data_IF_384951811254
#
_entry.id   IF_384951811254
#
_cell.length_a   1.000
_cell.length_b   1.000
_cell.length_c   1.000
_cell.angle_alpha   90.00
_cell.angle_beta   90.00
_cell.angle_gamma   90.00
#
_symmetry.space_group_name_H-M   'P 1'
#
loop_
_entity.id
_entity.type
_entity.pdbx_description
1 polymer ?
#
# COMPACT_ATOMS: atom_id res chain seq x y z
N UNK A 1 -1.41 -23.57 -8.98
CA UNK A 1 -0.41 -23.30 -9.90
C UNK A 1 -0.95 -21.23 -10.07
N UNK A 2 0.12 -21.15 -10.37
CA UNK A 2 0.69 -18.98 -10.14
C UNK A 2 -0.61 -18.75 -11.10
N UNK A 3 -1.69 -18.21 -11.03
CA UNK A 3 -2.26 -17.35 -11.87
C UNK A 3 -1.76 -16.30 -12.74
N UNK A 4 -2.36 -16.16 -14.27
CA UNK A 4 -1.36 -14.68 -15.28
C UNK A 4 -2.14 -13.52 -14.74
N UNK A 5 -1.12 -12.40 -14.93
CA UNK A 5 -1.72 -11.32 -14.51
C UNK A 5 -3.60 -11.00 -15.16
N UNK A 6 -3.75 -11.41 -16.36
CA UNK A 6 -4.50 -11.43 -17.24
C UNK A 6 -5.88 -12.32 -16.30
N UNK A 7 -5.66 -13.34 -15.39
CA UNK A 7 -7.03 -13.91 -15.19
C UNK A 7 -7.36 -13.37 -13.50
N UNK A 8 -6.09 -13.26 -12.89
CA UNK A 8 -6.05 -12.24 -11.69
C UNK A 8 -7.47 -10.35 -12.03
N UNK A 9 -6.77 -9.91 -13.51
CA UNK A 9 -7.61 -8.86 -14.09
C UNK A 9 -8.78 -9.06 -14.22
N UNK A 10 -9.36 -10.25 -14.76
CA UNK A 10 -10.69 -10.97 -14.79
C UNK A 10 -11.38 -11.28 -13.78
N UNK A 11 -10.73 -11.90 -12.35
CA UNK A 11 -11.64 -12.06 -11.43
C UNK A 11 -11.59 -10.56 -10.48
N UNK A 12 -10.69 -9.54 -10.69
CA UNK A 12 -11.04 -8.50 -9.95
C UNK A 12 -12.01 -7.49 -10.68
N UNK A 13 -12.08 -7.79 -12.24
CA UNK A 13 -13.39 -7.13 -12.62
C UNK A 13 -14.51 -7.76 -12.56
N UNK A 14 -14.63 -8.90 -11.92
CA UNK A 14 -16.33 -9.34 -11.34
C UNK A 14 -15.98 -8.96 -10.51
N UNK A 15 -15.81 -8.99 -9.47
CA UNK A 15 -15.52 -8.53 -7.89
C UNK A 15 -15.48 -7.02 -7.71
N UNK A 16 -15.76 -6.18 -8.85
CA UNK A 16 -15.81 -4.66 -8.73
C UNK A 16 -14.73 -4.20 -7.76
N UNK A 17 -14.14 -4.86 -7.97
CA UNK A 17 -12.48 -4.20 -6.81
C UNK A 17 -11.23 -4.05 -7.77
N UNK A 18 -10.82 -3.00 -6.69
CA UNK A 18 -9.39 -2.11 -7.15
C UNK A 18 -8.23 -2.97 -7.28
N UNK A 19 -7.24 -2.95 -8.25
CA UNK A 19 -6.09 -3.73 -8.24
C UNK A 19 -4.64 -2.97 -8.13
N UNK A 20 -4.00 -3.26 -7.03
CA UNK A 20 -2.62 -2.50 -6.89
C UNK A 20 -1.46 -3.41 -7.49
N UNK A 21 -0.68 -3.01 -8.65
CA UNK A 21 0.15 -4.43 -9.22
C UNK A 21 1.91 -3.72 -8.64
N UNK A 22 2.37 -4.96 -8.20
CA UNK A 22 3.85 -4.59 -7.81
C UNK A 22 4.80 -5.01 -8.82
N UNK A 23 5.68 -3.85 -9.52
CA UNK A 23 6.47 -4.13 -10.52
C UNK A 23 7.76 -4.63 -9.80
N UNK A 24 8.35 -6.10 -10.05
CA UNK A 24 9.16 -7.08 -9.72
C UNK A 24 9.69 -7.32 -10.75
N UNK A 25 11.49 -7.50 -10.74
CA UNK A 25 12.57 -6.90 -11.54
C UNK A 25 13.20 -8.53 -11.51
N UNK A 26 13.38 -8.88 -12.41
CA UNK A 26 13.89 -10.58 -12.13
C UNK A 26 14.92 -10.77 -13.69
N UNK A 27 16.17 -10.05 -13.49
CA UNK A 27 17.14 -10.31 -14.48
C UNK A 27 16.96 -9.00 -15.64
N UNK A 28 17.41 -9.78 -16.73
CA UNK A 28 16.94 -8.83 -17.83
C UNK A 28 15.90 -8.17 -18.12
N UNK A 29 15.67 -6.57 -18.47
CA UNK A 29 14.12 -6.03 -18.86
C UNK A 29 13.71 -6.51 -20.15
N UNK A 30 12.83 -7.29 -19.75
CA UNK A 30 11.61 -7.87 -20.15
C UNK A 30 10.95 -6.90 -20.86
N UNK A 31 10.60 -5.39 -20.73
CA UNK A 31 9.60 -4.45 -21.19
C UNK A 31 8.28 -4.41 -20.45
N UNK A 32 8.47 -5.06 -18.56
CA UNK A 32 7.47 -4.99 -17.99
C UNK A 32 6.31 -4.49 -17.82
N UNK A 33 6.84 -3.20 -18.25
CA UNK A 33 5.82 -1.96 -17.78
C UNK A 33 4.96 -1.60 -19.03
N UNK A 34 5.95 -2.39 -20.32
CA UNK A 34 4.72 -1.74 -21.23
C UNK A 34 3.49 -2.74 -21.53
N UNK A 35 4.21 -4.42 -21.19
CA UNK A 35 3.15 -5.57 -21.13
C UNK A 35 2.15 -5.46 -20.33
N UNK A 36 2.93 -4.97 -18.91
CA UNK A 36 1.53 -4.85 -17.71
C UNK A 36 0.36 -3.73 -18.34
N UNK A 37 0.89 -2.46 -18.76
CA UNK A 37 -0.03 -1.58 -19.26
C UNK A 37 -0.98 -2.00 -20.84
N UNK A 38 -0.49 -3.04 -21.76
CA UNK A 38 -1.32 -3.72 -22.45
C UNK A 38 -2.37 -4.38 -22.08
N UNK A 39 -1.86 -5.43 -21.03
CA UNK A 39 -2.93 -6.38 -20.35
C UNK A 39 -3.56 -5.60 -19.81
N UNK A 40 -3.52 -4.54 -18.76
CA UNK A 40 -4.77 -3.47 -18.33
C UNK A 40 -5.52 -2.97 -19.35
N UNK A 41 -5.05 -2.83 -20.45
CA UNK A 41 -6.05 -2.05 -21.17
C UNK A 41 -6.84 -2.80 -22.12
N UNK A 42 -6.13 -3.99 -22.38
CA UNK A 42 -7.02 -5.24 -22.85
C UNK A 42 -7.90 -5.74 -21.82
N UNK A 43 -7.44 -5.51 -20.65
CA UNK A 43 -8.84 -5.78 -19.70
C UNK A 43 -9.83 -4.77 -19.20
N UNK A 44 -9.96 -3.46 -20.01
CA UNK A 44 -10.45 -2.23 -19.39
C UNK A 44 -10.77 -2.24 -18.05
N UNK A 45 -9.50 -2.28 -17.61
CA UNK A 45 -9.30 -1.68 -15.75
C UNK A 45 -8.33 -0.72 -15.74
N UNK A 46 -8.22 0.02 -17.03
CA UNK A 46 -7.26 1.51 -16.18
C UNK A 46 -7.64 2.43 -15.30
N UNK A 47 -8.70 2.27 -15.06
CA UNK A 47 -9.14 3.44 -13.76
C UNK A 47 -9.40 2.41 -12.40
N UNK A 48 -9.30 1.46 -12.42
CA UNK A 48 -9.33 0.07 -11.86
C UNK A 48 -7.74 -0.30 -11.20
N UNK A 49 -6.87 0.97 -11.48
CA UNK A 49 -5.62 0.04 -11.21
C UNK A 49 -4.54 1.40 -10.56
N UNK A 50 -3.71 0.39 -9.48
CA UNK A 50 -2.29 1.52 -9.01
C UNK A 50 -1.56 0.54 -9.71
N UNK A 51 -0.08 1.30 -9.51
CA UNK A 51 1.25 0.26 -9.98
C UNK A 51 2.11 0.88 -8.81
N UNK A 52 2.93 -0.31 -8.25
CA UNK A 52 3.94 0.10 -7.34
C UNK A 52 5.59 -0.50 -7.57
N UNK A 53 6.46 -0.42 -7.26
CA UNK A 53 7.64 -0.97 -7.69
C UNK A 53 8.83 -0.13 -6.04
N UNK A 54 9.66 -1.50 -5.77
CA UNK A 54 10.75 -1.12 -5.16
C UNK A 54 11.55 0.06 -5.97
N UNK A 55 11.96 -0.23 -7.46
CA UNK A 55 12.56 0.73 -8.18
C UNK A 55 11.61 1.92 -8.59
N UNK A 56 12.22 3.04 -7.94
CA UNK A 56 11.71 4.33 -9.24
C UNK A 56 11.81 4.50 -9.93
N UNK A 57 12.51 3.90 -10.89
CA UNK A 57 12.74 3.97 -12.31
C UNK A 57 11.76 2.99 -12.85
N UNK A 58 11.38 2.64 -12.63
CA UNK A 58 10.58 1.54 -12.68
C UNK A 58 8.77 2.07 -12.53
N UNK A 59 8.65 3.05 -11.75
CA UNK A 59 7.44 3.63 -11.31
C UNK A 59 7.24 4.98 -12.21
N UNK A 60 8.68 5.90 -12.91
CA UNK A 60 9.04 6.71 -13.67
C UNK A 60 8.63 6.16 -14.68
N UNK A 61 9.08 5.12 -15.42
CA UNK A 61 8.79 4.64 -16.77
C UNK A 61 7.41 3.77 -17.20
N UNK A 62 6.59 3.51 -16.04
CA UNK A 62 5.12 3.70 -16.28
C UNK A 62 4.43 5.13 -16.38
N UNK A 63 5.25 6.02 -15.49
CA UNK A 63 4.27 7.39 -15.58
C UNK A 63 4.39 8.33 -17.26
N UNK A 64 5.80 8.13 -17.74
CA UNK A 64 5.86 8.05 -18.82
C UNK A 64 4.56 7.54 -20.33
N UNK A 65 4.24 6.34 -19.73
CA UNK A 65 3.67 5.31 -20.93
C UNK A 65 2.12 5.44 -20.35
N UNK A 66 1.72 5.55 -18.80
CA UNK A 66 0.85 6.26 -18.64
C UNK A 66 0.44 7.08 -17.49
N UNK A 67 0.51 8.19 -17.22
CA UNK A 67 0.86 9.59 -16.46
C UNK A 67 -0.42 10.03 -15.67
N UNK A 68 -1.96 9.41 -16.13
CA UNK A 68 -2.59 9.06 -15.44
C UNK A 68 -3.07 8.24 -14.71
N UNK A 69 -1.74 7.13 -14.56
CA UNK A 69 -2.37 5.77 -13.21
C UNK A 69 -1.69 6.50 -12.25
N UNK A 70 -1.94 6.18 -10.99
CA UNK A 70 -1.27 6.19 -9.55
C UNK A 70 0.10 5.31 -9.76
N UNK A 71 0.98 6.02 -9.35
CA UNK A 71 2.39 5.51 -9.59
C UNK A 71 3.07 5.36 -8.10
N UNK A 72 3.23 4.15 -7.36
CA UNK A 72 4.18 4.17 -5.78
C UNK A 72 5.36 3.45 -5.51
N UNK A 73 6.31 4.50 -4.48
CA UNK A 73 7.36 4.29 -4.42
C UNK A 73 6.69 2.89 -3.27
N UNK A 74 7.45 1.56 -3.08
CA UNK A 74 7.71 0.78 -2.39
C UNK A 74 8.64 0.81 -1.53
N UNK A 75 8.82 1.06 -0.15
CA UNK A 75 9.88 1.22 0.67
C UNK A 75 10.03 0.64 1.60
N UNK A 76 11.40 -0.49 1.66
CA UNK A 76 11.57 -1.38 2.97
C UNK A 76 12.42 -0.71 3.88
N UNK A 77 13.08 0.05 3.97
CA UNK A 77 14.35 0.80 4.15
C UNK A 77 14.37 2.48 4.54
N UNK A 78 14.90 2.88 5.66
CA UNK A 78 14.65 4.54 5.09
C UNK A 78 16.11 4.52 4.43
N UNK A 79 16.33 4.98 3.58
CA UNK A 79 17.13 6.23 2.74
C UNK A 79 16.37 7.68 1.88
N UNK A 80 17.32 8.32 2.52
CA UNK A 80 16.87 9.95 2.18
C UNK A 80 15.33 9.82 2.68
N UNK A 81 14.99 11.35 1.52
CA UNK A 81 13.50 11.78 2.26
C UNK A 81 12.77 11.09 0.79
N UNK A 82 12.53 10.13 0.69
CA UNK A 82 11.28 9.84 -0.15
C UNK A 82 10.06 10.69 -0.31
N UNK A 83 9.42 11.15 0.74
CA UNK A 83 8.54 12.64 0.28
C UNK A 83 8.36 13.44 -0.76
N UNK A 84 9.68 13.73 -1.42
CA UNK A 84 10.00 14.59 -2.38
C UNK A 84 10.44 14.18 -3.62
N UNK A 85 10.44 12.24 -3.94
CA UNK A 85 10.02 11.58 -5.01
C UNK A 85 9.10 11.45 -6.05
N UNK A 86 9.19 11.60 -7.36
CA UNK A 86 8.20 11.45 -7.96
C UNK A 86 7.64 10.60 -7.83
N UNK A 87 6.46 10.06 -7.39
CA UNK A 87 5.07 9.03 -7.05
C UNK A 87 4.00 9.94 -6.16
N UNK A 88 3.36 9.07 -6.68
CA UNK A 88 1.99 9.77 -5.98
C UNK A 88 1.21 8.87 -5.00
N UNK A 89 2.09 7.92 -4.65
CA UNK A 89 1.74 7.25 -3.04
C UNK A 89 3.24 6.43 -2.43
N UNK A 90 3.32 6.35 -1.44
CA UNK A 90 4.38 5.55 -0.62
C UNK A 90 3.77 4.82 0.16
N UNK A 91 4.23 3.31 -0.49
CA UNK A 91 4.33 1.91 0.56
C UNK A 91 5.57 1.88 1.35
N UNK A 92 5.32 2.00 2.74
CA UNK A 92 6.22 1.62 3.40
C UNK A 92 5.99 0.95 4.56
N UNK A 93 7.35 0.05 5.20
CA UNK A 93 7.08 -0.69 6.07
C UNK A 93 7.47 0.35 7.52
N UNK A 94 6.23 -0.48 8.01
CA UNK A 94 6.03 -0.16 9.73
C UNK A 94 6.99 0.47 10.64
N UNK A 95 8.40 0.37 10.49
CA UNK A 95 9.19 0.81 10.89
C UNK A 95 9.69 2.29 10.03
N UNK A 96 9.21 2.42 9.43
CA UNK A 96 9.72 3.85 8.85
C UNK A 96 8.56 4.88 8.73
N UNK A 97 7.34 4.07 8.92
CA UNK A 97 6.59 5.48 9.21
C UNK A 97 6.06 5.90 10.53
N UNK A 98 5.98 7.38 10.70
CA UNK A 98 5.82 7.87 11.49
C UNK A 98 4.74 9.29 11.66
N UNK A 99 4.15 9.78 12.58
CA UNK A 99 3.52 10.55 12.46
C UNK A 99 3.75 12.04 11.61
N UNK A 100 5.30 12.07 12.15
CA UNK A 100 6.00 12.95 10.84
C UNK A 100 6.10 12.85 9.84
N UNK A 101 6.54 11.35 9.63
CA UNK A 101 6.53 10.90 7.98
C UNK A 101 5.40 11.00 7.15
N UNK A 102 4.25 10.58 7.90
CA UNK A 102 2.56 10.88 7.05
C UNK A 102 2.21 12.16 6.84
N UNK A 103 2.49 13.18 7.50
CA UNK A 103 2.22 14.21 7.76
C UNK A 103 3.48 15.07 6.33
N UNK A 104 4.70 14.86 6.37
CA UNK A 104 5.09 15.66 5.43
C UNK A 104 4.98 14.75 3.94
N UNK A 105 4.55 13.45 3.96
CA UNK A 105 3.97 13.07 2.75
C UNK A 105 2.95 13.43 2.38
N UNK A 106 1.93 13.61 2.98
CA UNK A 106 0.65 14.26 2.85
C UNK A 106 0.47 16.08 2.71
N UNK A 107 1.57 16.45 3.09
CA UNK A 107 2.09 17.96 2.68
C UNK A 107 2.63 17.97 1.35
N UNK A 108 2.81 16.87 0.54
CA UNK A 108 3.68 17.16 -0.28
C UNK A 108 2.41 16.22 -1.33
N UNK A 109 1.57 15.84 -0.94
CA UNK A 109 0.40 15.62 -1.61
C UNK A 109 0.54 14.22 -1.87
N UNK A 110 1.09 13.18 -1.57
CA UNK A 110 1.38 12.14 -1.60
C UNK A 110 0.15 10.84 -0.41
N UNK A 111 -0.21 10.02 -1.00
CA UNK A 111 -0.89 8.97 0.05
C UNK A 111 0.01 8.13 1.02
N UNK A 112 -0.15 7.59 1.83
CA UNK A 112 0.39 6.88 2.97
C UNK A 112 -0.19 5.69 2.75
N UNK A 113 0.44 4.08 2.57
CA UNK A 113 0.40 2.62 2.78
C UNK A 113 1.36 2.05 4.11
N UNK A 114 0.88 1.36 5.31
CA UNK A 114 1.55 0.66 5.42
C UNK A 114 1.90 -0.55 5.76
N UNK A 115 2.85 -1.31 5.57
CA UNK A 115 3.37 -2.77 5.08
C UNK A 115 4.18 -3.68 5.82
N UNK A 116 4.04 -5.18 6.42
CA UNK A 116 2.37 -5.56 6.38
C UNK A 116 1.78 -5.25 7.78
N UNK A 117 0.47 -5.46 7.57
CA UNK A 117 -0.30 -5.04 9.17
C UNK A 117 -1.01 -6.54 9.04
N UNK A 118 -0.78 -7.52 10.18
CA UNK A 118 -1.19 -8.41 10.36
C UNK A 118 -2.10 -8.88 11.52
N UNK A 119 -2.04 -7.83 12.62
CA UNK A 119 -2.90 -7.68 13.80
C UNK A 119 -3.73 -6.85 14.25
N UNK A 120 -4.80 -6.84 14.88
CA UNK A 120 -5.76 -5.63 15.30
C UNK A 120 -4.73 -4.95 15.96
N UNK A 121 -4.27 -4.96 16.40
CA UNK A 121 -3.53 -3.49 17.43
C UNK A 121 -3.18 -2.36 16.59
N UNK A 122 -1.79 -3.24 15.62
CA UNK A 122 -0.80 -2.16 14.89
C UNK A 122 -2.71 -2.28 13.13
N UNK A 123 -3.37 -2.99 13.43
CA UNK A 123 -3.98 -2.53 12.34
C UNK A 123 -4.82 -0.93 13.07
N UNK A 124 -5.17 -1.16 13.61
CA UNK A 124 -6.42 -0.04 14.84
C UNK A 124 -5.30 1.79 14.75
N UNK A 125 -3.59 0.89 15.05
CA UNK A 125 -3.23 1.94 15.50
C UNK A 125 -2.83 2.83 14.38
N UNK A 126 -2.27 1.83 13.28
CA UNK A 126 -2.26 2.65 11.60
C UNK A 126 -3.28 3.65 11.24
N UNK A 127 -4.47 2.87 11.04
CA UNK A 127 -5.68 3.83 11.22
C UNK A 127 -5.80 5.33 11.88
N UNK A 128 -5.72 5.11 13.14
CA UNK A 128 -5.80 5.83 13.74
C UNK A 128 -4.09 7.03 13.72
N UNK A 129 -3.38 7.04 12.90
CA UNK A 129 -2.11 7.35 12.84
C UNK A 129 -2.49 8.06 11.51
N UNK A 130 -3.74 7.96 10.98
CA UNK A 130 -4.05 8.85 9.59
C UNK A 130 -3.84 7.84 8.17
N UNK A 131 -3.16 7.10 8.08
CA UNK A 131 -2.98 6.31 6.93
C UNK A 131 -3.54 6.42 5.89
N UNK A 132 -3.50 6.34 4.46
CA UNK A 132 -4.75 5.98 3.37
C UNK A 132 -4.61 4.94 3.43
N UNK A 133 -4.00 3.55 3.93
CA UNK A 133 -4.33 2.48 3.39
C UNK A 133 -2.95 1.70 4.46
N UNK A 134 -3.50 -0.14 4.67
CA UNK A 134 -2.40 -0.60 5.32
C UNK A 134 -2.76 -1.95 4.16
N UNK A 135 -1.58 -2.62 3.99
CA UNK A 135 -1.36 -3.82 3.45
C UNK A 135 -1.17 -5.15 3.99
N UNK A 136 -1.78 -5.85 4.09
CA UNK A 136 -1.98 -6.62 4.82
C UNK A 136 -2.66 -8.24 4.72
N UNK A 137 -1.82 -9.54 5.27
CA UNK A 137 -2.74 -10.51 4.38
C UNK A 137 -3.78 -11.27 5.01
N UNK A 138 -4.19 -10.42 6.18
CA UNK A 138 -5.59 -10.91 6.77
C UNK A 138 -6.83 -9.51 6.21
N UNK A 139 -6.78 -9.37 5.06
CA UNK A 139 -7.82 -8.64 4.73
C UNK A 139 -9.23 -8.61 5.52
N UNK A 140 -9.95 -9.76 5.84
CA UNK A 140 -11.31 -9.98 6.75
C UNK A 140 -11.05 -9.02 7.98
N UNK A 141 -10.00 -9.47 8.95
CA UNK A 141 -9.31 -8.66 9.76
C UNK A 141 -9.78 -7.04 10.14
N UNK A 142 -9.09 -6.47 9.19
CA UNK A 142 -8.69 -5.50 8.16
C UNK A 142 -10.27 -4.51 7.94
N UNK A 143 -11.39 -5.29 7.53
CA UNK A 143 -12.41 -4.62 7.52
C UNK A 143 -13.22 -5.26 8.68
N UNK A 144 -13.16 -5.65 9.89
CA UNK A 144 -13.80 -6.01 11.19
C UNK A 144 -13.54 -4.38 11.80
N UNK A 145 -11.81 -4.46 11.70
CA UNK A 145 -11.47 -3.40 12.94
C UNK A 145 -11.67 -1.96 11.70
N UNK A 146 -11.94 -1.77 10.87
CA UNK A 146 -12.55 -0.71 10.00
C UNK A 146 -14.11 -0.16 10.57
N UNK A 147 -14.46 -1.46 10.12
CA UNK A 147 -15.80 -1.32 10.57
C UNK A 147 -16.48 -1.08 11.64
N UNK A 148 -15.63 -2.02 13.11
CA UNK A 148 -15.90 -1.41 14.61
C UNK A 148 -15.39 0.02 15.04
N UNK A 149 -14.14 0.47 14.45
CA UNK A 149 -13.91 1.79 14.32
C UNK A 149 -15.17 2.98 13.78
N UNK A 150 -15.62 2.71 13.10
CA UNK A 150 -16.65 3.35 11.81
C UNK A 150 -17.45 3.86 12.71
N UNK A 151 -17.89 2.89 13.68
CA UNK A 151 -19.21 2.96 15.02
C UNK A 151 -18.81 3.92 16.01
N UNK A 152 -17.15 4.28 16.54
CA UNK A 152 -17.27 4.94 17.63
C UNK A 152 -17.28 6.20 17.43
N UNK A 153 -17.96 6.84 18.33
CA UNK A 153 -17.71 8.43 18.33
C UNK A 153 -16.42 9.23 18.18
N UNK A 154 -16.23 10.59 18.24
CA UNK A 154 -14.81 11.16 18.32
C UNK A 154 -14.27 11.10 19.82
N UNK A 155 -14.85 11.19 20.55
CA UNK A 155 -14.14 11.31 22.00
C UNK A 155 -13.65 9.74 21.84
N UNK A 156 -14.38 8.34 21.64
CA UNK A 156 -14.10 6.93 21.89
C UNK A 156 -12.70 6.80 21.06
N UNK A 157 -12.83 7.08 19.82
CA UNK A 157 -11.47 7.24 18.80
C UNK A 157 -10.22 7.98 19.64
N UNK A 158 -10.79 9.46 19.72
CA UNK A 158 -9.62 9.86 20.61
C UNK A 158 -9.06 8.94 21.94
N UNK A 159 -9.77 8.54 22.68
CA UNK A 159 -9.38 7.43 23.58
C UNK A 159 -8.45 6.58 23.39
N UNK A 160 -9.32 5.61 22.47
CA UNK A 160 -8.37 4.68 21.72
C UNK A 160 -7.05 5.23 20.97
N UNK A 161 -6.80 6.20 20.82
CA UNK A 161 -5.85 6.92 19.62
C UNK A 161 -4.52 6.74 20.95
N UNK A 162 -5.14 7.46 21.99
CA UNK A 162 -4.08 7.89 23.07
C UNK A 162 -4.08 6.51 23.58
N UNK A 163 -4.85 5.49 24.35
CA UNK A 163 -4.52 4.21 24.56
C UNK A 163 -3.40 3.73 23.80
N UNK A 164 -3.51 3.19 23.13
CA UNK A 164 -2.60 2.89 21.54
C UNK A 164 -1.43 3.24 21.70
N UNK A 165 -1.23 4.59 21.87
CA UNK A 165 -0.07 5.67 21.90
C UNK A 165 1.00 5.63 23.17
N UNK A 166 0.32 5.48 23.95
CA UNK A 166 1.00 4.89 25.58
C UNK A 166 1.10 3.73 25.73
N UNK A 167 0.06 2.74 25.49
CA UNK A 167 0.39 1.39 25.74
C UNK A 167 1.05 1.08 24.43
N UNK A 168 2.72 0.62 24.81
CA UNK A 168 3.44 0.40 23.96
C UNK A 168 3.06 -1.57 23.46
N UNK A 169 2.45 -1.40 22.50
CA UNK A 169 2.28 -3.24 22.09
C UNK A 169 3.51 -3.87 22.23
N UNK A 170 3.77 -4.56 23.16
CA UNK A 170 4.82 -5.56 23.11
C UNK A 170 4.72 -5.99 21.28
N UNK A 171 6.44 -6.04 21.46
CA UNK A 171 6.33 -6.53 20.12
C UNK A 171 6.08 -7.76 19.67
N UNK A 172 4.67 -8.10 19.21
CA UNK A 172 4.08 -8.95 18.59
C UNK A 172 4.65 -9.88 17.73
N UNK A 173 4.97 -11.24 17.79
CA UNK A 173 5.89 -11.86 17.08
C UNK A 173 6.16 -11.64 15.50
N UNK A 174 6.97 -11.07 14.89
CA UNK A 174 7.11 -10.46 14.01
C UNK A 174 6.83 -12.06 13.07
N UNK A 175 5.73 -11.92 12.39
CA UNK A 175 5.22 -12.96 11.15
C UNK A 175 6.71 -13.48 10.18
N UNK A 176 7.35 -13.95 10.31
CA UNK A 176 8.32 -14.85 9.10
C UNK A 176 7.53 -14.59 7.96
N UNK A 177 8.07 -13.93 7.09
CA UNK A 177 7.75 -13.60 5.90
C UNK A 177 8.43 -15.05 5.18
N UNK A 178 7.92 -16.11 4.66
CA UNK A 178 7.99 -17.23 4.47
C UNK A 178 7.97 -17.15 2.85
N UNK A 179 7.85 -16.01 2.32
CA UNK A 179 7.93 -15.70 0.43
C UNK A 179 9.44 -16.17 0.22
N UNK A 180 9.23 -17.66 -0.56
CA UNK A 180 10.58 -17.36 -1.47
C UNK A 180 11.20 -17.03 -1.86
#
# INVERSE_FOLDING_TARGET
RVPTLEQVLQEIKRGNSKLVIELKYYGHDQQLEQRVVELVEAADMVDSVAIMSLHLQGVQKLKTLRPDWPGGLLAATKIGDITRLDADFLAVNQNMASAAFIRRAHKAGKRVYVWTVNDALSLSHWMSMGVDGVITDEPALAKDILAQRSQLGPAERLMLSAALFFGKPEALKQYRDNSP
#
